data_IF_732945347115
#
_entry.id   IF_732945347115
#
_cell.length_a   1.000
_cell.length_b   1.000
_cell.length_c   1.000
_cell.angle_alpha   90.00
_cell.angle_beta   90.00
_cell.angle_gamma   90.00
#
_symmetry.space_group_name_H-M   'P 1'
#
loop_
_entity.id
_entity.type
_entity.pdbx_description
1 polymer ?
#
# COMPACT_ATOMS: atom_id res chain seq x y z
N UNK A 1 -58.59 -2.21 25.88
CA UNK A 1 -57.46 -1.78 24.90
C UNK A 1 -56.44 -2.33 25.65
N UNK A 2 -55.95 -3.21 24.52
CA UNK A 2 -54.72 -4.83 24.89
C UNK A 2 -53.75 -4.40 23.44
N UNK A 3 -53.65 -3.56 22.75
CA UNK A 3 -52.50 -3.48 21.94
C UNK A 3 -51.33 -2.49 21.74
N UNK A 4 -50.58 -2.23 22.79
CA UNK A 4 -49.77 -1.43 23.00
C UNK A 4 -48.00 -1.42 23.43
N UNK A 5 -48.15 -3.02 24.16
CA UNK A 5 -46.99 -3.21 24.51
C UNK A 5 -45.89 -4.36 23.65
N UNK A 6 -46.52 -4.78 22.86
CA UNK A 6 -45.36 -5.70 22.02
C UNK A 6 -44.57 -5.14 20.73
N UNK A 7 -44.71 -3.84 20.47
CA UNK A 7 -43.84 -3.68 19.61
C UNK A 7 -42.31 -2.80 19.95
N UNK A 8 -41.95 -2.58 21.25
CA UNK A 8 -41.06 -1.96 21.99
C UNK A 8 -40.06 -3.50 22.30
N UNK A 9 -39.88 -4.66 21.93
CA UNK A 9 -39.43 -5.91 22.23
C UNK A 9 -39.52 -6.10 20.64
N UNK A 10 -39.47 -5.91 19.78
CA UNK A 10 -38.93 -6.02 18.42
C UNK A 10 -37.53 -5.63 18.13
N UNK A 11 -37.37 -4.69 18.50
CA UNK A 11 -36.48 -3.91 18.22
C UNK A 11 -35.49 -4.01 19.33
N UNK A 12 -35.17 -5.02 20.59
CA UNK A 12 -34.40 -5.62 21.47
C UNK A 12 -33.70 -6.63 21.13
N UNK A 13 -34.54 -7.60 19.95
CA UNK A 13 -34.12 -9.05 19.65
C UNK A 13 -33.66 -9.10 18.21
N UNK A 14 -33.58 -8.10 17.51
CA UNK A 14 -32.73 -7.92 16.28
C UNK A 14 -31.10 -7.31 15.92
N UNK A 15 -30.54 -7.13 17.49
CA UNK A 15 -29.25 -6.59 17.99
C UNK A 15 -28.29 -7.85 18.60
N UNK A 16 -28.31 -9.13 18.29
CA UNK A 16 -27.96 -10.53 18.75
C UNK A 16 -27.93 -11.45 17.49
N UNK A 17 -27.77 -11.46 16.36
CA UNK A 17 -26.89 -11.69 15.54
C UNK A 17 -26.11 -10.77 14.71
N UNK A 18 -25.19 -10.38 15.29
CA UNK A 18 -24.01 -9.67 14.67
C UNK A 18 -23.14 -10.83 14.30
N UNK A 19 -23.11 -11.13 13.27
CA UNK A 19 -21.94 -11.91 12.83
C UNK A 19 -20.66 -10.73 13.22
N UNK A 20 -19.64 -11.38 13.82
CA UNK A 20 -18.78 -10.82 14.90
C UNK A 20 -17.93 -10.64 13.37
N UNK A 21 -18.56 -9.58 12.61
CA UNK A 21 -17.69 -8.98 11.37
C UNK A 21 -16.26 -8.19 12.54
N UNK A 22 -15.07 -8.72 12.92
CA UNK A 22 -14.24 -7.90 13.46
C UNK A 22 -13.23 -7.30 12.12
N UNK A 23 -14.14 -6.11 11.77
CA UNK A 23 -13.67 -4.91 10.78
C UNK A 23 -12.22 -5.18 11.43
N UNK A 24 -11.16 -4.91 10.30
CA UNK A 24 -9.63 -4.16 10.69
C UNK A 24 -9.45 -3.15 11.32
N UNK A 25 -10.26 -2.38 10.76
CA UNK A 25 -9.33 -0.76 11.02
C UNK A 25 -9.04 -0.75 12.57
N UNK A 26 -8.47 0.88 12.53
CA UNK A 26 -8.05 1.01 14.38
C UNK A 26 -8.79 2.15 15.12
N UNK A 27 -9.18 1.86 15.55
CA UNK A 27 -10.16 2.16 16.46
C UNK A 27 -9.41 3.40 17.69
N UNK A 28 -8.65 3.49 18.22
CA UNK A 28 -7.59 4.26 18.80
C UNK A 28 -6.39 4.64 18.23
N UNK A 29 -6.03 5.75 18.18
CA UNK A 29 -4.75 6.20 18.24
C UNK A 29 -3.55 5.47 17.89
N UNK A 30 -3.10 5.53 16.57
CA UNK A 30 -2.15 4.67 16.79
C UNK A 30 -0.53 5.34 15.87
N UNK A 31 0.46 4.83 16.36
CA UNK A 31 1.59 5.08 16.00
C UNK A 31 1.65 4.38 14.47
N UNK A 32 2.24 4.71 13.43
CA UNK A 32 2.14 5.44 11.75
C UNK A 32 3.23 5.12 11.10
N UNK A 33 3.66 4.32 10.44
CA UNK A 33 4.54 4.12 9.25
C UNK A 33 4.20 4.26 7.76
N UNK A 34 4.48 5.19 7.15
CA UNK A 34 3.80 5.07 5.82
C UNK A 34 5.22 4.30 4.38
N UNK A 35 4.99 3.30 4.13
CA UNK A 35 6.22 3.02 2.90
C UNK A 35 5.52 2.84 1.77
N UNK A 36 5.91 3.96 1.04
CA UNK A 36 5.23 4.21 -0.59
C UNK A 36 6.34 4.47 -1.49
N UNK A 37 5.82 4.45 -3.16
CA UNK A 37 6.83 4.36 -4.10
C UNK A 37 6.18 5.98 -4.77
N UNK A 38 5.15 6.53 -3.75
CA UNK A 38 5.03 8.37 -4.45
C UNK A 38 4.64 8.29 -5.84
N UNK A 39 3.80 7.19 -6.28
CA UNK A 39 2.89 7.09 -7.54
C UNK A 39 1.60 8.79 -7.45
N UNK A 40 0.93 8.51 -8.37
CA UNK A 40 -0.19 8.96 -8.58
C UNK A 40 -0.97 8.76 -7.56
N UNK A 41 -1.46 7.68 -6.99
CA UNK A 41 -3.00 7.44 -6.33
C UNK A 41 -1.66 6.96 -4.61
N UNK A 42 -0.58 7.13 -4.65
CA UNK A 42 -0.21 7.37 -3.37
C UNK A 42 -0.10 8.95 -2.61
N UNK A 43 -0.25 9.95 -3.72
CA UNK A 43 0.09 11.52 -3.55
C UNK A 43 -1.31 11.57 -2.51
N UNK A 44 -2.12 11.20 -3.08
CA UNK A 44 -3.72 11.34 -2.59
C UNK A 44 -4.08 11.03 -0.79
N UNK A 45 -3.61 9.19 -1.27
CA UNK A 45 -3.27 8.67 0.07
C UNK A 45 -2.36 9.17 1.54
N UNK A 46 -1.39 9.54 0.96
CA UNK A 46 -0.56 10.87 1.71
C UNK A 46 -0.82 11.40 2.08
N UNK A 47 -1.40 12.65 1.61
CA UNK A 47 -2.43 13.61 1.89
C UNK A 47 -3.67 13.33 2.95
N UNK A 48 -4.24 12.45 2.58
CA UNK A 48 -5.58 11.90 3.56
C UNK A 48 -5.08 11.39 4.63
N UNK A 49 -3.69 10.64 5.14
CA UNK A 49 -3.44 10.41 5.99
C UNK A 49 -2.37 11.80 7.18
N UNK A 50 -2.05 12.63 6.19
CA UNK A 50 -1.46 13.96 6.61
C UNK A 50 -3.17 14.54 7.23
N UNK A 51 -4.06 14.49 7.07
CA UNK A 51 -5.52 14.93 7.08
C UNK A 51 -5.88 13.91 8.55
N UNK A 52 -5.44 13.29 9.00
CA UNK A 52 -5.67 12.57 10.06
C UNK A 52 -5.14 12.10 11.79
N UNK A 53 -4.93 13.74 11.62
CA UNK A 53 -3.70 13.83 12.95
C UNK A 53 -4.62 13.36 14.53
N UNK A 54 -5.79 13.23 14.00
CA UNK A 54 -6.49 12.63 15.76
C UNK A 54 -6.55 11.48 15.81
N UNK A 55 -6.30 10.91 14.81
CA UNK A 55 -6.38 9.24 14.70
C UNK A 55 -5.32 8.73 14.34
N UNK A 56 -4.11 8.79 14.57
CA UNK A 56 -2.80 8.62 13.81
C UNK A 56 -1.35 9.70 14.02
N UNK A 57 -0.42 9.06 14.75
CA UNK A 57 0.72 9.45 15.10
C UNK A 57 1.60 8.82 14.15
N UNK A 58 1.87 9.72 13.22
CA UNK A 58 3.06 9.51 11.71
C UNK A 58 4.16 9.91 12.03
N UNK A 59 4.45 8.33 12.20
CA UNK A 59 6.29 8.47 12.90
C UNK A 59 7.33 9.06 11.38
N UNK A 60 6.79 8.80 10.37
CA UNK A 60 7.36 8.90 9.21
C UNK A 60 7.08 8.41 8.10
N UNK A 61 7.76 8.49 7.08
CA UNK A 61 7.46 8.21 5.75
C UNK A 61 8.91 7.48 4.35
N UNK A 62 8.57 6.01 4.37
CA UNK A 62 9.88 5.40 3.89
C UNK A 62 9.28 5.49 2.33
N UNK A 63 10.28 5.74 1.30
CA UNK A 63 10.45 5.58 0.26
C UNK A 63 10.70 3.97 -0.58
N UNK A 64 9.78 3.44 -1.05
CA UNK A 64 10.30 2.28 -1.70
C UNK A 64 10.40 2.54 -3.00
N UNK A 65 11.74 2.37 -3.44
CA UNK A 65 12.48 3.21 -4.07
C UNK A 65 12.65 2.19 -5.80
N UNK A 66 11.94 0.66 -5.36
CA UNK A 66 11.72 0.23 -6.32
C UNK A 66 10.69 0.06 -6.88
N UNK A 67 9.58 0.59 -6.87
CA UNK A 67 8.17 1.05 -7.07
C UNK A 67 8.40 2.41 -7.95
N UNK A 68 7.32 2.95 -8.42
CA UNK A 68 7.07 3.95 -9.35
C UNK A 68 7.60 5.34 -9.18
N UNK A 69 8.40 5.28 -8.24
CA UNK A 69 9.47 6.98 -8.17
C UNK A 69 10.80 6.49 -8.03
N UNK A 70 11.69 7.48 -8.15
CA UNK A 70 12.98 7.56 -7.55
C UNK A 70 13.20 7.90 -6.54
N UNK A 71 14.40 7.45 -5.71
CA UNK A 71 14.59 8.21 -4.09
C UNK A 71 14.34 9.25 -3.98
N UNK A 72 15.48 10.29 -4.46
CA UNK A 72 16.03 11.83 -4.44
C UNK A 72 14.05 12.41 -4.47
N UNK A 73 13.78 12.63 -6.20
CA UNK A 73 12.68 13.10 -6.43
C UNK A 73 11.43 12.49 -5.43
N UNK A 74 11.38 11.23 -5.38
CA UNK A 74 10.40 10.69 -4.38
C UNK A 74 10.47 11.37 -3.05
N UNK A 75 11.38 11.85 -2.49
CA UNK A 75 11.87 11.99 -1.12
C UNK A 75 11.39 13.79 -1.34
N UNK A 76 11.41 14.50 -2.15
CA UNK A 76 11.67 15.60 -2.44
C UNK A 76 9.42 15.59 -2.58
N UNK A 77 9.43 15.07 -3.50
CA UNK A 77 7.32 15.19 -3.66
C UNK A 77 6.97 14.97 -2.48
N UNK A 78 6.91 13.71 -1.32
CA UNK A 78 6.53 13.56 -0.21
C UNK A 78 6.93 14.63 0.55
N UNK A 79 8.20 15.38 0.93
CA UNK A 79 8.01 16.19 1.91
C UNK A 79 7.56 17.88 1.26
N UNK A 80 7.18 18.29 0.00
CA UNK A 80 6.93 19.32 -0.29
C UNK A 80 5.20 18.61 0.24
N UNK A 81 4.56 17.64 -0.49
CA UNK A 81 3.45 17.05 -0.17
C UNK A 81 3.06 17.63 1.67
N UNK A 82 4.09 17.09 2.44
CA UNK A 82 3.63 17.75 4.08
C UNK A 82 3.71 19.14 4.32
N UNK A 83 4.54 19.80 3.11
CA UNK A 83 4.39 21.46 3.35
C UNK A 83 3.43 21.60 2.65
N UNK A 84 2.61 21.31 1.68
CA UNK A 84 1.40 21.89 1.20
C UNK A 84 0.52 21.27 2.27
N UNK A 85 0.06 20.23 2.93
CA UNK A 85 -0.86 19.54 4.44
C UNK A 85 -0.45 20.99 5.42
N UNK A 86 0.53 21.44 5.12
CA UNK A 86 0.25 22.35 6.82
C UNK A 86 1.25 21.59 7.83
N UNK A 87 2.22 20.71 7.41
CA UNK A 87 1.99 19.75 8.81
C UNK A 87 3.98 19.71 8.65
N UNK A 88 4.61 20.93 8.23
CA UNK A 88 5.77 21.29 8.11
C UNK A 88 6.25 21.77 9.72
N UNK A 89 5.51 21.97 10.86
CA UNK A 89 5.89 22.29 11.87
C UNK A 89 6.80 20.98 12.46
N UNK A 90 5.76 19.67 12.27
CA UNK A 90 5.86 18.33 12.99
C UNK A 90 7.42 17.93 12.34
N UNK A 91 8.03 17.18 12.66
CA UNK A 91 8.96 16.56 12.34
C UNK A 91 8.49 14.89 11.86
N UNK A 92 8.29 15.09 10.85
CA UNK A 92 7.79 13.69 9.65
C UNK A 92 9.19 13.52 8.90
N UNK A 93 9.76 12.21 9.44
CA UNK A 93 11.19 12.74 8.54
C UNK A 93 10.86 11.80 7.40
N UNK A 94 11.36 11.73 6.08
CA UNK A 94 11.15 10.88 4.96
C UNK A 94 12.57 10.28 4.76
N UNK A 95 12.74 9.31 4.44
CA UNK A 95 13.96 8.61 4.37
C UNK A 95 13.50 7.21 2.88
N UNK A 96 14.40 6.34 2.35
CA UNK A 96 14.75 6.14 1.26
C UNK A 96 15.33 4.94 1.29
N UNK A 97 14.68 3.85 0.86
CA UNK A 97 15.16 1.98 0.85
C UNK A 97 16.14 1.98 -0.38
N UNK A 98 16.66 0.62 -0.80
CA UNK A 98 17.21 0.14 -2.25
C UNK A 98 16.48 0.63 -3.22
N UNK A 99 17.03 0.87 -4.34
CA UNK A 99 16.28 0.77 -5.87
C UNK A 99 15.80 -0.53 -6.36
N UNK A 100 16.08 -1.65 -5.53
CA UNK A 100 16.26 -2.66 -6.51
C UNK A 100 15.17 -3.78 -5.72
N UNK A 101 14.64 -4.87 -5.79
CA UNK A 101 14.39 -5.42 -5.56
C UNK A 101 14.98 -6.57 -4.60
N UNK A 102 14.48 -7.27 -3.60
CA UNK A 102 15.61 -8.41 -2.76
C UNK A 102 15.72 -9.56 -3.71
N UNK A 103 15.09 -9.50 -4.44
CA UNK A 103 15.30 -10.90 -5.46
C UNK A 103 14.84 -10.27 -7.22
N UNK A 104 15.06 -11.72 -7.98
CA UNK A 104 15.22 -10.59 -9.40
C UNK A 104 15.32 -9.37 -9.63
N UNK A 105 14.44 -9.15 -10.56
CA UNK A 105 15.26 -7.82 -12.05
C UNK A 105 13.87 -7.10 -12.24
N UNK A 106 12.66 -7.33 -11.51
CA UNK A 106 11.21 -6.18 -12.49
C UNK A 106 11.79 -4.94 -11.92
N UNK A 107 11.01 -4.21 -12.79
CA UNK A 107 11.08 -2.93 -12.58
C UNK A 107 9.85 -1.78 -13.25
N UNK A 108 9.23 -0.62 -12.67
CA UNK A 108 8.34 -0.06 -13.53
C UNK A 108 8.86 0.37 -14.75
N UNK A 109 8.14 0.48 -15.65
CA UNK A 109 8.29 1.62 -16.54
C UNK A 109 9.22 2.41 -16.67
N UNK A 110 10.18 2.63 -16.80
CA UNK A 110 11.29 4.30 -16.97
C UNK A 110 10.39 5.69 -17.16
N UNK A 111 9.41 5.16 -18.24
CA UNK A 111 8.51 6.66 -18.60
C UNK A 111 7.78 6.80 -17.23
N UNK A 112 7.07 5.73 -16.81
CA UNK A 112 5.97 6.38 -15.41
C UNK A 112 7.38 6.56 -14.38
N UNK A 113 8.14 6.05 -14.21
CA UNK A 113 8.82 6.62 -13.23
C UNK A 113 9.41 8.03 -13.35
N UNK A 114 9.59 8.55 -14.60
CA UNK A 114 10.14 9.79 -14.56
C UNK A 114 8.66 11.09 -14.94
N UNK A 115 8.02 10.22 -15.34
CA UNK A 115 6.35 10.92 -14.76
C UNK A 115 6.31 11.38 -13.59
N UNK A 116 6.30 10.22 -12.33
CA UNK A 116 6.19 10.40 -10.89
C UNK A 116 7.23 11.09 -10.28
N UNK A 117 8.63 11.16 -11.01
CA UNK A 117 9.78 11.97 -10.14
C UNK A 117 9.47 13.28 -10.21
N UNK A 118 8.30 13.87 -11.27
CA UNK A 118 7.80 15.37 -12.11
C UNK A 118 6.83 15.80 -11.47
N UNK A 119 6.24 14.64 -10.59
CA UNK A 119 4.60 14.98 -10.62
C UNK A 119 3.69 15.06 -11.57
N UNK A 120 3.89 14.08 -12.49
CA UNK A 120 3.09 14.81 -13.69
C UNK A 120 3.20 16.35 -14.50
N UNK A 121 4.13 17.17 -13.91
CA UNK A 121 4.78 18.70 -13.98
C UNK A 121 3.73 19.39 -13.33
N UNK A 122 2.87 19.06 -12.33
CA UNK A 122 2.38 19.85 -11.29
C UNK A 122 3.07 20.44 -10.57
N UNK A 123 2.99 21.53 -10.35
CA UNK A 123 3.91 22.45 -9.69
C UNK A 123 2.52 22.55 -7.78
N UNK A 124 3.74 22.08 -7.25
CA UNK A 124 3.65 22.39 -5.71
C UNK A 124 4.78 23.57 -4.92
N UNK A 125 4.15 24.23 -3.98
CA UNK A 125 5.22 25.32 -3.08
C UNK A 125 6.37 23.91 -2.62
N UNK A 126 7.82 24.30 -2.66
CA UNK A 126 9.07 23.26 -2.49
C UNK A 126 9.09 23.95 -0.84
N UNK A 127 9.37 22.67 -0.35
CA UNK A 127 8.89 22.40 1.69
C UNK A 127 10.74 23.41 1.22
N UNK A 128 10.79 24.20 2.37
CA UNK A 128 11.84 25.44 2.51
C UNK A 128 13.08 24.85 3.77
N UNK A 129 12.32 23.69 4.64
CA UNK A 129 12.79 23.02 5.27
C UNK A 129 12.82 21.51 6.03
N UNK A 130 12.77 20.48 4.64
CA UNK A 130 12.24 19.48 4.43
C UNK A 130 13.36 18.36 5.45
N UNK A 131 12.20 17.64 5.91
CA UNK A 131 13.00 16.62 7.01
C UNK A 131 13.20 15.17 5.85
N UNK A 132 14.25 15.37 5.25
CA UNK A 132 14.49 14.90 4.81
C UNK A 132 15.69 13.48 5.18
N UNK A 133 15.89 12.61 5.16
CA UNK A 133 16.90 11.86 6.34
C UNK A 133 18.10 11.02 5.02
N UNK A 134 19.41 11.18 5.32
CA UNK A 134 19.88 10.17 4.27
C UNK A 134 20.32 8.79 4.98
N UNK A 135 19.65 8.65 6.19
CA UNK A 135 19.52 7.08 6.45
C UNK A 135 18.74 6.17 5.78
N UNK A 136 19.10 4.71 5.45
CA UNK A 136 18.31 3.46 4.51
C UNK A 136 17.15 3.51 5.20
N UNK A 137 15.98 3.57 4.56
CA UNK A 137 14.37 2.91 5.40
C UNK A 137 14.34 1.89 6.35
N UNK A 138 15.18 0.79 6.05
CA UNK A 138 15.33 -0.38 7.06
C UNK A 138 16.06 -0.14 8.44
N UNK A 139 16.84 0.77 8.21
CA UNK A 139 17.60 0.87 9.57
C UNK A 139 17.13 1.88 10.24
N UNK A 140 16.01 3.26 9.49
CA UNK A 140 15.24 4.01 10.34
C UNK A 140 13.95 3.33 10.52
N UNK A 141 13.76 2.59 10.11
CA UNK A 141 12.26 1.49 10.45
C UNK A 141 12.77 0.83 11.86
N UNK A 142 13.53 0.46 12.04
CA UNK A 142 14.25 -0.37 12.81
C UNK A 142 14.43 0.08 14.00
N UNK A 143 15.24 1.62 14.20
CA UNK A 143 15.71 2.45 15.11
C UNK A 143 14.11 3.46 15.42
N UNK A 144 12.98 3.42 14.71
CA UNK A 144 12.00 3.81 15.17
C UNK A 144 11.43 2.50 15.89
N UNK A 145 10.96 1.34 15.30
CA UNK A 145 10.84 0.34 16.28
C UNK A 145 11.16 0.53 17.72
N UNK A 146 12.40 0.09 17.57
CA UNK A 146 13.24 0.16 19.01
C UNK A 146 12.77 1.09 19.67
N UNK A 147 12.47 2.34 19.21
CA UNK A 147 12.03 3.59 20.46
C UNK A 147 10.56 3.50 20.80
N UNK A 148 10.01 2.74 19.85
CA UNK A 148 8.54 2.99 19.94
C UNK A 148 8.23 2.50 20.98
N UNK A 149 7.14 3.28 22.03
CA UNK A 149 6.54 2.81 22.74
C UNK A 149 5.12 1.99 22.85
N UNK A 150 4.38 1.63 21.82
CA UNK A 150 3.66 1.08 21.25
C UNK A 150 3.80 0.10 19.77
N UNK A 151 3.22 -0.71 19.76
CA UNK A 151 3.28 -1.49 18.29
C UNK A 151 2.81 -0.31 17.63
N UNK A 152 3.67 -0.46 16.31
CA UNK A 152 3.68 0.46 15.14
C UNK A 152 2.50 -0.33 14.02
N UNK A 153 1.84 0.43 13.25
CA UNK A 153 1.16 0.40 12.25
C UNK A 153 1.76 0.64 11.20
N UNK A 154 1.73 -0.21 10.08
CA UNK A 154 2.50 -0.08 8.42
C UNK A 154 1.33 -0.06 7.67
N UNK A 155 1.43 0.93 7.18
CA UNK A 155 0.58 1.22 5.63
C UNK A 155 2.16 0.60 4.59
N UNK A 156 1.58 -0.16 3.51
CA UNK A 156 2.34 -0.41 2.35
C UNK A 156 1.59 -0.19 1.24
N UNK A 157 1.99 0.96 0.18
CA UNK A 157 1.43 1.19 -1.08
C UNK A 157 2.14 1.26 -2.38
N UNK A 158 3.53 1.02 -2.14
CA UNK A 158 4.33 0.57 -2.81
C UNK A 158 4.39 -1.25 -2.44
N UNK A 159 5.77 -1.38 -3.56
CA UNK A 159 6.54 -2.84 -3.25
C UNK A 159 7.31 -3.18 -1.97
N UNK A 160 6.72 -4.12 -1.23
CA UNK A 160 7.31 -4.33 -0.01
C UNK A 160 8.54 -4.74 0.13
N UNK A 161 9.73 -4.22 -0.81
CA UNK A 161 10.79 -4.57 -0.76
C UNK A 161 11.61 -3.97 0.62
N UNK A 162 11.17 -2.76 0.90
CA UNK A 162 12.14 -2.27 2.10
C UNK A 162 11.22 -3.04 3.43
N UNK A 163 9.82 -4.01 3.55
CA UNK A 163 9.24 -4.78 4.91
C UNK A 163 10.17 -5.47 4.69
N UNK A 164 10.25 -6.27 3.70
CA UNK A 164 10.81 -8.14 3.25
C UNK A 164 12.34 -7.48 3.82
N UNK A 165 12.88 -7.00 3.68
CA UNK A 165 14.23 -6.67 4.27
C UNK A 165 14.17 -6.01 5.38
N UNK A 166 13.53 -5.94 6.23
CA UNK A 166 13.64 -5.14 7.45
C UNK A 166 13.15 -6.36 8.15
N UNK A 167 12.39 -7.55 7.86
CA UNK A 167 11.90 -8.61 8.05
C UNK A 167 13.08 -9.96 8.87
N UNK A 168 13.48 -10.02 7.33
CA UNK A 168 14.77 -10.67 7.14
C UNK A 168 16.22 -10.30 8.11
N UNK A 169 16.65 -8.86 7.87
CA UNK A 169 17.23 -8.69 9.13
C UNK A 169 17.14 -7.76 10.31
N UNK A 170 15.99 -7.66 10.52
CA UNK A 170 15.41 -8.03 12.27
C UNK A 170 14.22 -8.84 12.56
N UNK A 171 14.45 -9.99 12.55
CA UNK A 171 13.23 -10.75 12.91
C UNK A 171 12.29 -10.29 14.14
N UNK A 172 13.50 -10.45 14.87
CA UNK A 172 12.43 -9.59 16.28
C UNK A 172 11.63 -8.33 16.28
N UNK A 173 12.13 -7.21 15.24
CA UNK A 173 11.06 -6.27 14.91
C UNK A 173 9.52 -6.37 14.83
N UNK A 174 9.30 -7.58 14.20
CA UNK A 174 7.96 -8.25 13.85
C UNK A 174 7.16 -8.13 15.47
N UNK A 175 7.71 -8.15 16.44
CA UNK A 175 7.11 -8.45 17.65
C UNK A 175 6.32 -7.00 18.51
N UNK A 176 7.05 -5.98 17.62
CA UNK A 176 6.58 -4.70 17.96
C UNK A 176 6.17 -3.74 16.52
N UNK A 177 5.06 -4.55 15.87
CA UNK A 177 4.29 -4.44 14.74
C UNK A 177 3.11 -4.75 14.60
N UNK A 178 2.16 -4.13 15.23
CA UNK A 178 0.85 -3.97 15.64
C UNK A 178 -0.02 -4.73 14.39
N UNK A 179 0.29 -4.38 13.16
CA UNK A 179 -0.49 -4.69 11.63
C UNK A 179 0.10 -4.48 10.69
N UNK A 180 0.32 -4.96 9.15
CA UNK A 180 0.19 -4.27 7.73
C UNK A 180 -1.05 -4.04 7.27
N UNK A 181 -1.61 -2.60 6.99
CA UNK A 181 -1.78 -2.77 5.93
C UNK A 181 -1.06 -2.64 4.40
N UNK A 182 -1.93 -3.07 3.20
CA UNK A 182 -1.06 -3.93 2.04
C UNK A 182 -1.65 -3.69 0.95
N UNK A 183 -1.70 -2.52 0.26
CA UNK A 183 -2.29 -2.29 -1.11
C UNK A 183 -1.73 -3.24 -1.87
N UNK A 184 -2.26 -3.95 -2.41
CA UNK A 184 -1.44 -5.37 -3.72
C UNK A 184 -2.07 -6.56 -3.86
N UNK A 185 -1.70 -7.21 -4.35
CA UNK A 185 -2.27 -8.67 -4.95
C UNK A 185 -3.62 -8.81 -5.58
N UNK A 186 -3.69 -9.62 -6.28
CA UNK A 186 -5.10 -9.82 -6.84
C UNK A 186 -5.56 -11.69 -6.65
N UNK A 187 -6.45 -11.68 -6.42
CA UNK A 187 -7.03 -12.98 -5.58
C UNK A 187 -7.58 -13.84 -7.05
N UNK A 188 -8.86 -13.45 -7.33
CA UNK A 188 -10.07 -13.34 -8.21
C UNK A 188 -9.75 -12.79 -8.93
N UNK A 189 -9.41 -11.05 -9.04
CA UNK A 189 -9.11 -10.56 -10.12
C UNK A 189 -8.40 -10.49 -11.24
N UNK A 190 -8.33 -10.34 -12.06
CA UNK A 190 -7.20 -10.26 -12.68
C UNK A 190 -6.17 -9.18 -12.92
N UNK A 191 -4.36 -9.66 -12.73
CA UNK A 191 -3.89 -8.75 -12.72
C UNK A 191 -3.66 -7.79 -13.45
N UNK A 192 -2.89 -6.35 -12.92
CA UNK A 192 -2.49 -5.01 -13.89
C UNK A 192 -1.30 -5.05 -14.43
N UNK A 193 -0.72 -5.95 -14.69
CA UNK A 193 0.80 -5.62 -15.09
C UNK A 193 0.31 -5.84 -16.65
N UNK A 194 -0.36 -5.92 -17.45
CA UNK A 194 -0.65 -5.77 -18.78
C UNK A 194 -1.71 -4.06 -18.96
N UNK A 195 -0.43 -3.21 -19.12
CA UNK A 195 -1.23 -2.28 -19.65
C UNK A 195 -0.97 -1.78 -21.12
N UNK A 196 -1.84 -1.60 -22.22
CA UNK A 196 -1.99 -1.75 -23.77
C UNK A 196 -0.55 -0.38 -23.57
N UNK A 197 0.32 -1.07 -25.07
CA UNK A 197 0.75 -0.31 -25.77
C UNK A 197 2.58 0.22 -24.61
N UNK A 198 2.36 -0.34 -23.42
CA UNK A 198 3.34 0.07 -22.59
C UNK A 198 3.78 -1.35 -21.80
N UNK A 199 2.52 -2.39 -21.49
CA UNK A 199 3.10 -3.61 -20.79
C UNK A 199 2.58 -4.95 -21.42
N UNK A 200 1.68 -4.79 -22.58
CA UNK A 200 1.07 -5.63 -22.81
C UNK A 200 1.94 -6.80 -23.48
N UNK A 201 3.07 -7.03 -23.68
CA UNK A 201 4.36 -8.32 -23.59
C UNK A 201 4.43 -8.94 -22.83
N UNK A 202 3.67 -8.38 -21.55
CA UNK A 202 4.25 -9.59 -20.24
C UNK A 202 2.85 -10.83 -20.39
N UNK A 203 3.26 -11.71 -19.80
CA UNK A 203 2.56 -12.59 -20.14
C UNK A 203 1.54 -13.04 -19.15
N UNK A 204 1.90 -12.04 -17.74
CA UNK A 204 1.56 -12.35 -16.20
C UNK A 204 0.07 -11.52 -16.03
N UNK A 205 -0.92 -12.63 -16.51
CA UNK A 205 -2.85 -12.12 -15.86
C UNK A 205 -2.54 -12.15 -14.59
N UNK A 206 -1.88 -12.56 -13.03
CA UNK A 206 -2.42 -13.07 -12.19
C UNK A 206 -1.91 -11.91 -11.26
N UNK A 207 -0.84 -11.67 -11.92
CA UNK A 207 0.32 -10.72 -10.51
C UNK A 207 -0.28 -8.85 -10.31
N UNK A 208 -0.71 -8.26 -9.37
CA UNK A 208 -0.65 -6.82 -9.25
C UNK A 208 0.88 -6.49 -8.92
N UNK A 209 1.35 -5.06 -9.59
CA UNK A 209 2.46 -4.34 -9.84
C UNK A 209 3.43 -4.65 -8.10
N UNK A 210 2.71 -3.90 -7.18
CA UNK A 210 3.54 -4.11 -6.05
C UNK A 210 4.15 -5.49 -5.88
N UNK A 211 3.08 -6.45 -5.76
CA UNK A 211 3.80 -7.91 -5.20
C UNK A 211 4.73 -8.43 -6.50
N UNK A 212 4.47 -8.11 -7.93
CA UNK A 212 5.28 -8.62 -8.81
C UNK A 212 6.57 -7.82 -8.85
N UNK A 213 6.86 -6.80 -8.21
CA UNK A 213 8.23 -5.81 -8.57
C UNK A 213 9.15 -7.02 -7.48
N UNK A 214 8.70 -7.21 -6.26
CA UNK A 214 9.32 -7.87 -5.60
C UNK A 214 8.86 -9.24 -5.02
N UNK A 215 8.43 -10.36 -5.27
CA UNK A 215 8.06 -11.63 -5.02
C UNK A 215 8.38 -12.20 -4.17
N UNK A 216 9.53 -11.66 -3.52
CA UNK A 216 10.41 -12.94 -2.69
C UNK A 216 10.00 -11.62 -1.28
N UNK A 217 10.42 -10.52 -1.46
CA UNK A 217 9.85 -9.54 -0.69
C UNK A 217 8.19 -9.41 0.21
N UNK A 218 7.21 -9.93 -0.79
CA UNK A 218 5.94 -9.89 -0.85
C UNK A 218 5.74 -11.30 0.17
N UNK A 219 6.53 -12.08 -0.61
CA UNK A 219 6.41 -13.69 0.16
C UNK A 219 6.60 -13.97 1.81
N UNK A 220 7.89 -12.98 2.01
CA UNK A 220 8.48 -12.96 3.16
C UNK A 220 7.53 -12.06 3.92
N UNK A 221 7.33 -11.26 3.90
CA UNK A 221 5.86 -10.06 4.40
C UNK A 221 5.00 -11.51 4.49
N UNK A 222 3.96 -11.72 3.90
CA UNK A 222 2.60 -12.76 4.20
C UNK A 222 3.13 -13.85 4.91
N UNK A 223 4.34 -13.98 4.95
CA UNK A 223 4.81 -15.25 6.07
C UNK A 223 5.53 -14.77 7.31
N UNK A 224 5.00 -13.34 7.31
CA UNK A 224 5.86 -13.13 8.76
C UNK A 224 5.40 -13.25 10.21
N UNK A 225 4.07 -13.43 10.13
CA UNK A 225 2.97 -13.91 11.28
C UNK A 225 2.60 -12.56 11.90
N UNK A 226 3.03 -11.53 11.21
CA UNK A 226 2.03 -10.30 11.57
C UNK A 226 0.66 -10.50 11.24
N UNK A 227 -0.21 -9.93 11.89
CA UNK A 227 -1.71 -9.60 11.39
C UNK A 227 -1.70 -8.79 10.10
N UNK A 228 -2.00 -9.41 9.05
CA UNK A 228 -2.59 -8.47 7.62
C UNK A 228 -3.37 -7.99 7.38
N UNK A 229 -4.07 -6.23 6.91
CA UNK A 229 -4.90 -6.19 6.53
C UNK A 229 -4.72 -6.07 4.81
N UNK A 230 -5.12 -6.74 3.57
CA UNK A 230 -5.12 -6.69 2.31
C UNK A 230 -5.91 -5.85 1.89
N UNK A 231 -6.14 -5.56 0.58
CA UNK A 231 -6.71 -4.53 -0.28
C UNK A 231 -6.44 -4.66 -1.25
N UNK A 232 -6.40 -6.24 -1.73
CA UNK A 232 -6.36 -6.46 -3.36
C UNK A 232 -7.16 -6.00 -4.67
N UNK A 233 -6.45 -6.10 -5.68
CA UNK A 233 -7.51 -5.32 -6.87
C UNK A 233 -8.69 -6.12 -7.30
N UNK A 234 -9.16 -6.82 -5.91
CA UNK A 234 -10.82 -7.43 -5.91
C UNK A 234 -11.54 -6.49 -5.15
N UNK A 235 -11.24 -6.08 -4.37
CA UNK A 235 -12.07 -4.71 -3.69
C UNK A 235 -11.17 -3.44 -4.68
N UNK A 236 -10.52 -2.70 -4.41
CA UNK A 236 -9.49 -1.70 -4.91
C UNK A 236 -10.48 -1.47 -6.20
N UNK A 237 -10.34 -2.26 -7.15
CA UNK A 237 -10.98 -2.02 -8.64
C UNK A 237 -12.49 -1.95 -8.53
N UNK A 238 -13.31 -2.32 -7.50
CA UNK A 238 -14.45 -1.90 -7.49
C UNK A 238 -14.89 -0.13 -7.50
N UNK A 239 -13.65 0.40 -7.07
CA UNK A 239 -13.92 1.93 -7.02
C UNK A 239 -13.38 2.90 -7.92
N UNK A 240 -13.76 2.80 -9.06
CA UNK A 240 -13.10 3.60 -9.84
C UNK A 240 -12.97 5.18 -9.94
N UNK A 241 -11.84 5.77 -10.66
CA UNK A 241 -11.75 7.08 -10.22
C UNK A 241 -12.51 7.53 -11.82
N UNK A 242 -13.63 8.75 -11.74
CA UNK A 242 -14.61 8.84 -13.34
C UNK A 242 -13.91 10.43 -13.72
N UNK A 243 -13.97 10.93 -15.17
CA UNK A 243 -14.74 12.41 -14.61
C UNK A 243 -15.90 12.73 -13.93
N UNK A 244 -16.74 12.41 -13.45
CA UNK A 244 -17.63 12.31 -13.00
C UNK A 244 -17.02 12.77 -11.25
N UNK A 245 -16.34 11.72 -10.70
CA UNK A 245 -15.63 11.99 -9.50
C UNK A 245 -14.89 13.53 -9.53
N UNK A 246 -14.03 13.40 -10.51
CA UNK A 246 -13.27 14.71 -10.84
C UNK A 246 -13.69 16.15 -10.54
N UNK A 247 -15.25 16.04 -11.52
CA UNK A 247 -16.37 17.21 -11.50
C UNK A 247 -16.51 17.44 -10.27
N UNK A 248 -17.07 16.19 -9.46
CA UNK A 248 -17.47 16.95 -8.20
C UNK A 248 -16.27 16.86 -7.30
N UNK A 249 -14.97 16.28 -7.48
CA UNK A 249 -14.08 17.13 -6.69
C UNK A 249 -14.10 18.40 -7.19
N UNK A 250 -14.09 18.93 -8.16
CA UNK A 250 -13.49 20.02 -8.26
C UNK A 250 -14.38 20.87 -7.96
N UNK A 251 -16.01 20.61 -7.56
CA UNK A 251 -16.80 21.55 -7.31
C UNK A 251 -17.08 22.06 -5.69
N UNK A 252 -15.90 20.71 -5.20
CA UNK A 252 -15.95 20.90 -3.38
C UNK A 252 -14.50 21.16 -3.02
N UNK A 253 -13.69 21.83 -4.19
CA UNK A 253 -11.95 22.59 -3.43
C UNK A 253 -12.35 23.75 -2.56
N UNK A 254 -11.67 23.39 -1.64
CA UNK A 254 -11.20 24.10 -0.45
C UNK A 254 -10.08 24.01 0.45
N UNK A 255 -9.49 23.55 -0.20
CA UNK A 255 -7.76 22.91 0.42
C UNK A 255 -6.72 23.14 -0.99
N UNK A 256 -5.25 23.37 -0.48
CA UNK A 256 -4.32 23.00 -1.47
C UNK A 256 -4.29 21.30 -1.90
N UNK A 257 -4.53 20.00 -0.40
CA UNK A 257 -4.31 19.21 -0.87
C UNK A 257 -5.22 18.82 -2.24
N UNK A 258 -7.10 19.36 -2.23
CA UNK A 258 -7.37 19.37 -3.19
C UNK A 258 -7.47 19.89 -4.11
N UNK A 259 -7.13 20.65 -4.40
CA UNK A 259 -6.47 21.70 -5.74
C UNK A 259 -5.27 20.14 -6.54
N UNK A 260 -4.29 20.23 -5.34
CA UNK A 260 -3.60 19.74 -6.09
C UNK A 260 -4.16 18.20 -6.62
N UNK A 261 -4.34 17.58 -6.17
CA UNK A 261 -5.34 16.01 -6.69
C UNK A 261 -6.29 16.37 -7.53
N UNK A 262 -6.80 17.26 -7.79
CA UNK A 262 -7.75 17.85 -8.96
C UNK A 262 -6.42 17.84 -10.55
N UNK A 263 -5.44 18.84 -9.95
CA UNK A 263 -4.49 18.60 -11.45
C UNK A 263 -4.01 18.10 -11.36
N UNK A 264 -3.31 16.70 -10.45
CA UNK A 264 -2.98 15.30 -10.89
C UNK A 264 -3.94 14.90 -12.10
N UNK A 265 -5.20 14.79 -11.50
CA UNK A 265 -6.00 14.10 -12.32
C UNK A 265 -6.33 14.68 -13.96
N UNK A 266 -6.50 15.84 -13.91
CA UNK A 266 -6.31 17.02 -14.87
C UNK A 266 -5.30 16.55 -16.10
N UNK A 267 -4.14 16.23 -15.65
CA UNK A 267 -2.72 15.62 -16.21
C UNK A 267 -3.31 14.42 -16.37
N UNK A 268 -4.41 13.48 -16.15
CA UNK A 268 -4.10 12.10 -16.88
C UNK A 268 -5.72 11.60 -17.13
N UNK A 269 -6.06 12.17 -17.71
CA UNK A 269 -7.60 12.59 -18.55
C UNK A 269 -7.37 11.16 -19.25
N UNK A 270 -6.73 11.10 -19.75
CA UNK A 270 -6.44 9.51 -20.70
C UNK A 270 -6.46 8.59 -19.79
N UNK A 271 -5.47 7.95 -18.84
CA UNK A 271 -5.88 7.24 -18.08
C UNK A 271 -7.02 6.79 -17.16
N UNK A 272 -7.86 8.31 -16.86
CA UNK A 272 -9.46 7.59 -16.22
C UNK A 272 -10.09 7.69 -16.95
N UNK A 273 -10.15 8.13 -18.86
CA UNK A 273 -10.93 8.17 -19.83
C UNK A 273 -10.64 6.39 -20.27
N UNK A 274 -9.54 5.45 -20.03
CA UNK A 274 -9.44 4.36 -20.53
C UNK A 274 -10.39 3.54 -19.44
N UNK A 275 -10.80 3.66 -17.93
CA UNK A 275 -11.57 3.07 -17.35
C UNK A 275 -11.09 1.97 -16.55
N UNK A 276 -9.08 2.41 -16.45
CA UNK A 276 -8.15 1.26 -16.03
C UNK A 276 -7.38 2.24 -14.48
N UNK A 277 -7.94 3.43 -13.97
CA UNK A 277 -7.75 3.89 -12.85
C UNK A 277 -8.73 3.61 -11.82
N UNK A 278 -8.14 3.69 -10.83
CA UNK A 278 -8.84 2.79 -9.25
C UNK A 278 -8.47 3.40 -8.38
N UNK A 279 -8.95 3.96 -6.89
CA UNK A 279 -8.59 4.09 -6.07
C UNK A 279 -7.80 3.04 -4.95
N UNK A 280 -6.45 3.24 -5.63
CA UNK A 280 -6.11 1.54 -5.20
C UNK A 280 -5.67 2.24 -3.64
N UNK A 281 -4.76 3.24 -3.69
CA UNK A 281 -3.99 3.24 -2.42
C UNK A 281 -4.18 3.83 -1.48
N UNK A 282 -5.53 4.86 -1.89
CA UNK A 282 -6.24 5.72 -0.90
C UNK A 282 -7.34 5.02 -0.85
N UNK A 283 -8.34 3.95 -1.06
CA UNK A 283 -8.51 2.88 -0.40
C UNK A 283 -7.70 2.01 0.60
N UNK A 284 -6.75 1.88 0.58
CA UNK A 284 -6.09 1.04 1.17
C UNK A 284 -5.89 1.50 2.41
N UNK A 285 -5.19 3.56 2.61
CA UNK A 285 -5.24 4.33 3.58
C UNK A 285 -6.69 4.66 3.82
N UNK A 286 -7.91 4.79 3.61
CA UNK A 286 -8.84 5.20 4.67
C UNK A 286 -9.45 4.01 5.15
N UNK A 287 -9.10 2.74 5.01
CA UNK A 287 -9.46 1.51 5.62
C UNK A 287 -9.14 1.12 6.66
N UNK A 288 -7.88 2.04 6.71
CA UNK A 288 -7.45 2.25 8.19
C UNK A 288 -7.78 2.47 9.31
N UNK A 289 -8.36 3.78 8.94
CA UNK A 289 -9.56 4.40 9.59
C UNK A 289 -10.97 4.51 9.78
N UNK A 290 -11.17 3.80 8.80
CA UNK A 290 -13.08 3.54 8.30
C UNK A 290 -13.07 2.53 7.69
N UNK A 291 -14.47 1.87 8.13
CA UNK A 291 -14.96 0.19 7.95
C UNK A 291 -15.62 0.45 6.92
N UNK A 292 -14.71 1.22 5.15
CA UNK A 292 -15.12 1.02 3.78
C UNK A 292 -14.94 -0.55 2.76
N UNK A 293 -14.80 -1.27 3.97
CA UNK A 293 -14.39 -2.71 3.33
C UNK A 293 -15.42 -3.82 3.80
N UNK A 294 -16.25 -4.29 3.39
CA UNK A 294 -16.64 -5.69 4.27
C UNK A 294 -15.14 -6.97 3.87
N UNK A 295 -14.99 -7.45 4.86
CA UNK A 295 -14.02 -8.00 5.09
C UNK A 295 -13.88 -9.54 5.53
N UNK A 296 -13.18 -10.58 4.76
CA UNK A 296 -13.15 -11.94 5.11
C UNK A 296 -11.71 -12.25 5.83
N UNK A 297 -11.74 -13.07 6.87
CA UNK A 297 -9.82 -14.24 7.27
C UNK A 297 -10.05 -14.79 6.50
N UNK A 298 -8.80 -14.84 6.09
CA UNK A 298 -7.97 -15.56 5.02
C UNK A 298 -6.28 -16.19 5.43
N UNK A 299 -6.01 -16.87 4.84
CA UNK A 299 -4.82 -17.00 4.81
C UNK A 299 -4.28 -16.87 3.61
N UNK A 300 -3.13 -15.94 2.96
CA UNK A 300 -2.99 -15.64 1.25
C UNK A 300 -1.45 -15.79 1.64
N UNK A 301 -0.91 -16.15 0.29
CA UNK A 301 1.11 -16.43 -0.01
C UNK A 301 0.75 -15.73 -1.52
N UNK A 302 2.23 -16.04 -1.85
CA UNK A 302 2.79 -15.48 -2.62
C UNK A 302 3.83 -16.48 -3.38
N UNK A 303 3.52 -16.58 -4.83
CA UNK A 303 4.10 -17.75 -5.48
C UNK A 303 5.23 -16.98 -5.99
N UNK A 304 6.15 -17.62 -5.41
CA UNK A 304 7.84 -17.18 -5.70
C UNK A 304 8.23 -18.70 -6.80
N UNK A 305 8.57 -18.52 -8.27
CA UNK A 305 8.87 -19.38 -8.87
C UNK A 305 10.03 -18.59 -9.80
N UNK A 306 11.11 -19.55 -9.63
CA UNK A 306 12.46 -19.02 -10.58
C UNK A 306 12.73 -19.51 -12.10
N UNK A 307 12.99 -19.08 -12.56
CA UNK A 307 13.10 -19.25 -13.89
C UNK A 307 14.53 -20.14 -14.44
N UNK A 308 13.82 -21.56 -14.38
CA UNK A 308 14.98 -22.49 -14.33
C UNK A 308 15.95 -22.55 -15.45
N UNK A 309 16.08 -21.59 -16.39
CA UNK A 309 16.87 -21.85 -17.78
C UNK A 309 17.82 -20.93 -17.20
N UNK A 310 17.99 -19.82 -16.13
CA UNK A 310 18.85 -18.52 -16.00
C UNK A 310 19.34 -18.95 -14.60
N UNK A 311 18.74 -20.27 -13.86
CA UNK A 311 19.15 -20.29 -12.40
C UNK A 311 19.31 -22.10 -12.38
N UNK A 312 20.79 -22.22 -11.86
CA UNK A 312 21.33 -23.07 -11.90
C UNK A 312 20.83 -23.95 -10.62
N UNK A 313 21.19 -25.43 -11.46
CA UNK A 313 19.83 -26.65 -11.08
C UNK A 313 20.29 -26.79 -9.33
N UNK A 314 21.52 -26.58 -8.77
CA UNK A 314 21.76 -26.98 -7.42
C UNK A 314 21.26 -25.89 -6.40
N UNK A 315 21.33 -24.14 -6.82
CA UNK A 315 20.83 -23.55 -6.61
C UNK A 315 18.92 -23.66 -6.17
N UNK A 316 18.17 -24.00 -6.83
CA UNK A 316 16.68 -24.23 -6.83
C UNK A 316 16.32 -25.06 -5.67
N UNK A 317 17.16 -25.97 -5.50
CA UNK A 317 16.99 -27.07 -4.56
C UNK A 317 17.35 -26.85 -2.84
N UNK A 318 17.83 -25.91 -2.40
CA UNK A 318 18.37 -24.92 -1.47
C UNK A 318 17.09 -23.79 -1.42
N UNK A 319 16.66 -23.13 -2.15
CA UNK A 319 15.16 -22.39 -1.99
C UNK A 319 14.04 -23.19 -1.23
N UNK A 320 14.10 -24.24 -1.30
CA UNK A 320 12.88 -25.39 -1.90
C UNK A 320 13.21 -26.01 -0.13
N UNK A 321 13.79 -26.06 0.92
CA UNK A 321 13.97 -27.12 2.02
C UNK A 321 14.31 -26.27 3.21
N UNK A 322 15.10 -24.85 3.42
CA UNK A 322 15.04 -23.92 4.11
C UNK A 322 15.04 -22.90 3.99
N UNK A 323 14.32 -21.51 3.74
CA UNK A 323 14.09 -20.26 3.67
C UNK A 323 15.36 -19.11 4.34
N UNK A 324 16.62 -20.07 5.17
CA UNK A 324 17.48 -19.51 5.83
C UNK A 324 18.51 -18.61 4.88
N UNK A 325 18.50 -17.36 4.77
CA UNK A 325 19.31 -15.94 5.32
C UNK A 325 20.11 -15.92 4.06
N UNK A 326 20.45 -16.87 3.04
CA UNK A 326 21.59 -16.98 2.42
C UNK A 326 21.58 -15.21 1.28
N UNK A 327 20.93 -14.99 0.82
CA UNK A 327 20.78 -14.02 -0.18
C UNK A 327 19.94 -12.58 -0.53
N UNK A 328 20.09 -12.21 0.74
CA UNK A 328 19.59 -10.40 0.86
C UNK A 328 20.80 -9.66 0.58
N UNK A 329 20.36 -9.16 -0.87
CA UNK A 329 21.54 -8.44 -1.54
C UNK A 329 20.80 -6.86 -0.74
N UNK A 330 20.89 -6.47 0.55
CA UNK A 330 21.05 -5.10 0.56
C UNK A 330 22.12 -4.32 0.12
N UNK A 331 22.03 -2.41 -0.37
CA UNK A 331 22.74 -2.01 -1.03
C UNK A 331 22.71 -1.70 -2.50
N UNK A 332 21.61 -2.43 -3.04
CA UNK A 332 21.67 -2.15 -4.42
C UNK A 332 22.32 -3.48 -5.23
N UNK A 333 23.15 -4.16 -4.74
CA UNK A 333 24.22 -5.32 -5.64
C UNK A 333 23.03 -6.03 -6.35
N UNK A 334 23.65 -6.35 -7.65
CA UNK A 334 22.74 -6.95 -8.91
C UNK A 334 23.75 -8.08 -9.13
N UNK A 335 24.30 -8.16 -8.86
CA UNK A 335 25.32 -9.40 -8.89
C UNK A 335 24.88 -10.92 -7.77
N UNK A 336 24.30 -11.75 -8.88
CA UNK A 336 24.32 -13.00 -7.81
C UNK A 336 22.71 -13.37 -7.48
N UNK A 337 21.92 -12.41 -8.48
CA UNK A 337 19.92 -12.46 -8.60
C UNK A 337 19.70 -13.73 -9.56
N UNK A 338 18.68 -13.68 -9.46
CA UNK A 338 18.16 -15.01 -10.54
C UNK A 338 16.47 -14.45 -10.81
N UNK A 339 16.29 -14.70 -12.10
CA UNK A 339 15.07 -13.83 -12.47
C UNK A 339 13.80 -14.68 -12.20
N UNK A 340 12.72 -14.24 -11.82
CA UNK A 340 11.75 -15.12 -11.69
C UNK A 340 11.09 -15.61 -12.39
N UNK A 341 10.56 -16.69 -12.69
CA UNK A 341 9.40 -17.40 -14.06
C UNK A 341 8.43 -16.62 -14.09
N UNK A 342 8.38 -15.70 -15.46
CA UNK A 342 7.36 -14.63 -15.94
C UNK A 342 5.77 -14.93 -15.63
N UNK A 343 5.14 -15.82 -15.64
CA UNK A 343 3.93 -16.15 -15.83
C UNK A 343 3.31 -16.42 -14.40
N UNK A 344 3.41 -16.94 -13.75
CA UNK A 344 2.94 -17.00 -12.25
C UNK A 344 3.50 -16.60 -10.78
N UNK A 345 5.21 -16.06 -11.32
CA UNK A 345 5.47 -15.59 -10.07
C UNK A 345 4.92 -14.11 -9.36
N UNK A 346 4.78 -13.59 -8.45
CA UNK A 346 4.18 -12.69 -8.15
C UNK A 346 2.22 -12.95 -7.96
N UNK A 347 2.24 -13.75 -8.20
CA UNK A 347 0.63 -14.13 -7.99
C UNK A 347 0.08 -14.18 -6.91
N UNK A 348 -0.50 -13.94 -5.71
CA UNK A 348 -1.37 -13.61 -4.65
C UNK A 348 -2.55 -15.02 -4.75
N UNK A 349 -2.13 -16.16 -3.67
CA UNK A 349 -3.38 -17.20 -3.66
C UNK A 349 -3.70 -17.74 -2.20
N UNK A 350 -5.28 -17.65 -1.77
CA UNK A 350 -5.09 -18.07 -1.04
C UNK A 350 -5.42 -19.38 -0.53
N UNK A 351 -4.63 -19.42 0.54
CA UNK A 351 -4.31 -21.35 1.03
C UNK A 351 -5.51 -21.44 1.60
N UNK A 352 -6.02 -23.07 0.95
CA UNK A 352 -6.96 -23.52 1.62
C UNK A 352 -6.61 -24.65 1.89
N UNK A 353 -5.71 -24.64 3.21
CA UNK A 353 -5.52 -26.19 3.98
C UNK A 353 -5.72 -25.58 5.72
N UNK A 354 -6.48 -26.91 6.01
CA UNK A 354 -7.50 -26.72 7.04
C UNK A 354 -6.96 -26.11 8.29
N UNK A 355 -5.64 -26.39 8.69
CA UNK A 355 -4.45 -26.61 9.85
C UNK A 355 -3.88 -25.30 9.60
N UNK A 356 -4.00 -24.17 9.39
CA UNK A 356 -3.63 -22.86 8.99
C UNK A 356 -4.68 -21.87 9.57
N UNK A 357 -3.77 -21.28 10.36
CA UNK A 357 -4.23 -19.93 10.91
C UNK A 357 -4.58 -18.90 10.08
N UNK A 358 -5.92 -18.59 10.18
CA UNK A 358 -6.57 -17.39 9.45
C UNK A 358 -6.66 -15.78 10.02
N UNK A 359 -4.99 -15.76 9.94
CA UNK A 359 -3.79 -14.66 10.56
C UNK A 359 -4.34 -13.21 9.40
N UNK A 360 -4.81 -13.31 8.50
CA UNK A 360 -5.00 -12.52 7.03
C UNK A 360 -6.09 -11.86 7.18
N UNK A 361 -6.65 -10.77 6.81
CA UNK A 361 -7.54 -9.54 7.01
C UNK A 361 -7.81 -9.30 5.39
N UNK A 362 -8.64 -10.15 4.37
CA UNK A 362 -8.54 -9.61 3.20
C UNK A 362 -9.83 -8.15 2.86
N UNK A 363 -9.71 -7.28 2.18
CA UNK A 363 -10.71 -6.82 1.67
C UNK A 363 -11.41 -7.10 0.58
N UNK A 364 -12.80 -7.68 0.42
CA UNK A 364 -13.44 -7.89 -1.24
C UNK A 364 -14.58 -7.55 -1.21
N UNK A 365 -14.88 -6.19 -0.55
CA UNK A 365 -15.96 -5.58 -1.34
C UNK A 365 -16.68 -4.43 -0.69
N UNK A 366 -16.62 -3.38 -1.31
CA UNK A 366 -16.32 -2.19 -0.75
C UNK A 366 -18.03 -1.07 -1.23
N UNK A 367 -18.32 -0.17 -0.25
CA UNK A 367 -19.30 0.97 -0.55
C UNK A 367 -18.08 2.32 -1.28
N UNK A 368 -18.27 1.92 -2.96
CA UNK A 368 -17.36 3.03 -3.70
C UNK A 368 -17.76 4.38 -3.34
N UNK A 369 -19.60 4.62 -3.42
CA UNK A 369 -20.15 6.16 -3.26
C UNK A 369 -19.59 6.94 -1.76
N UNK A 370 -20.05 6.21 -0.87
CA UNK A 370 -19.53 6.16 0.89
C UNK A 370 -18.16 6.62 1.16
N UNK A 371 -17.25 5.96 0.22
CA UNK A 371 -15.64 6.12 0.28
C UNK A 371 -15.48 7.29 -0.59
N UNK A 372 -15.84 7.68 -1.61
CA UNK A 372 -15.71 8.63 -2.54
C UNK A 372 -15.79 10.19 -1.49
N UNK A 373 -17.17 9.84 -1.24
CA UNK A 373 -17.87 11.24 -0.77
C UNK A 373 -16.86 11.63 0.41
N UNK A 374 -16.48 10.73 1.47
CA UNK A 374 -15.59 10.82 2.71
C UNK A 374 -14.53 11.06 2.18
N UNK A 375 -13.67 10.90 1.05
CA UNK A 375 -12.37 11.50 0.49
C UNK A 375 -11.87 12.08 0.25
N UNK A 376 -13.47 13.07 -0.15
CA UNK A 376 -13.10 14.28 -0.85
C UNK A 376 -13.73 15.42 0.37
N UNK A 377 -14.47 14.82 1.24
CA UNK A 377 -14.33 15.82 2.70
C UNK A 377 -12.67 16.16 3.56
N UNK A 378 -12.41 14.40 3.73
CA UNK A 378 -10.98 14.71 4.52
C UNK A 378 -9.88 15.29 3.66
N UNK A 379 -9.93 15.53 2.22
CA UNK A 379 -8.88 15.80 1.67
C UNK A 379 -8.88 17.39 1.54
N UNK A 380 -10.17 17.74 1.60
CA UNK A 380 -10.38 19.47 2.36
C UNK A 380 -10.41 19.85 3.66
N UNK A 381 -10.08 18.42 4.89
CA UNK A 381 -9.88 19.32 6.08
C UNK A 381 -8.60 19.68 6.68
N UNK A 382 -7.75 20.16 5.47
CA UNK A 382 -6.39 20.43 5.97
C UNK A 382 -6.85 21.99 5.87
N UNK A 383 -6.75 22.64 7.55
CA UNK A 383 -7.00 23.94 7.68
C UNK A 383 -6.21 24.90 7.46
N UNK A 384 -6.36 25.57 7.09
CA UNK A 384 -5.87 27.01 6.15
C UNK A 384 -4.84 27.40 7.19
#
# INVERSE_FOLDING_TARGET
>A
MIFSKYWKIIYILFSLFSFNFGHAYEKEAFPLIIDTDAAIDDWPAVLYSLNQKAHSDLLGITISATGEAHCKPAQKNIADLIYLSGRESEFIPVTCGDSVPLEGFHTFPDEWRITSDSLFDVKIPSNPTPHILTKHSVEWMHETLSKSKKPVVFLTIGPLTNLGQLIQKYPDDVKKIKRIYIMGGAIKAKGNLNVPNITENLQNKYAEWNIWIDPLSAKIVFNSGVPLSVIPLDASNQVRVTREFLKKLKSEIHSKSAQFYADILDKNLDFIDSGEYYFWDVLSTASMYMPFCTEKKVKLDVVTKFDPSQSGKEQMKSFGKNFSLVFAQFEGNMQNRHPFEQIESGRTIEIVKQDKKLDHVMCFKVDGDVFKDHFIKTLNNSKE
#
